data_IF_413642457471
#
_entry.id   IF_413642457471
#
_cell.length_a   1.000
_cell.length_b   1.000
_cell.length_c   1.000
_cell.angle_alpha   90.00
_cell.angle_beta   90.00
_cell.angle_gamma   90.00
#
_symmetry.space_group_name_H-M   'P 1'
#
loop_
_entity.id
_entity.type
_entity.pdbx_description
1 polymer ?
#
# COMPACT_ATOMS: atom_id res chain seq x y z
N UNK A 1 25.64 -57.16 -47.66
CA UNK A 1 26.72 -56.40 -46.99
C UNK A 1 25.62 -55.48 -46.52
N UNK A 2 24.97 -55.25 -44.98
CA UNK A 2 24.30 -54.55 -44.21
C UNK A 2 25.11 -53.09 -44.53
N UNK A 3 24.80 -51.86 -44.48
CA UNK A 3 24.77 -50.71 -43.39
C UNK A 3 24.03 -49.75 -43.57
N UNK A 4 23.13 -49.82 -42.83
CA UNK A 4 22.04 -48.98 -42.33
C UNK A 4 22.74 -47.48 -41.48
N UNK A 5 22.75 -46.76 -42.10
CA UNK A 5 22.73 -45.26 -41.73
C UNK A 5 21.52 -44.52 -40.73
N UNK A 6 21.63 -45.16 -39.43
CA UNK A 6 20.97 -44.60 -38.62
C UNK A 6 20.97 -42.92 -38.20
N UNK A 7 19.97 -42.18 -39.07
CA UNK A 7 19.82 -41.26 -38.52
C UNK A 7 19.87 -40.44 -37.08
N UNK A 8 20.35 -40.20 -36.17
CA UNK A 8 20.28 -39.73 -34.99
C UNK A 8 19.23 -38.33 -34.90
N UNK A 9 17.90 -38.42 -34.01
CA UNK A 9 17.16 -37.47 -33.69
C UNK A 9 17.97 -36.51 -33.06
N UNK A 10 17.94 -35.47 -33.39
CA UNK A 10 18.43 -33.73 -33.14
C UNK A 10 17.18 -33.84 -31.57
N UNK A 11 18.33 -33.71 -30.52
CA UNK A 11 17.72 -33.28 -29.41
C UNK A 11 17.31 -31.39 -29.55
N UNK A 12 15.61 -31.50 -29.25
CA UNK A 12 15.46 -30.21 -29.21
C UNK A 12 16.23 -29.56 -28.17
N UNK A 13 16.37 -28.34 -28.79
CA UNK A 13 17.15 -27.41 -27.77
C UNK A 13 15.70 -26.67 -27.06
N UNK A 14 15.11 -27.47 -25.94
CA UNK A 14 14.36 -26.10 -24.93
C UNK A 14 15.71 -25.42 -24.32
N UNK A 15 14.39 -24.08 -25.61
CA UNK A 15 14.96 -22.54 -24.64
C UNK A 15 15.16 -22.38 -23.29
N UNK A 16 15.61 -22.23 -22.09
CA UNK A 16 15.63 -22.05 -21.05
C UNK A 16 14.67 -21.04 -20.94
N UNK A 17 13.79 -20.83 -20.06
CA UNK A 17 12.44 -19.66 -20.14
C UNK A 17 13.56 -18.44 -19.67
N UNK A 18 12.83 -17.45 -20.16
CA UNK A 18 13.67 -16.02 -19.85
C UNK A 18 14.52 -16.41 -18.61
N UNK A 19 14.69 -16.04 -17.59
CA UNK A 19 15.24 -15.53 -16.08
C UNK A 19 14.09 -14.39 -15.54
N UNK A 20 13.22 -15.11 -14.97
CA UNK A 20 11.61 -13.94 -14.47
C UNK A 20 12.08 -13.16 -14.33
N UNK A 21 11.51 -12.04 -15.17
CA UNK A 21 11.60 -10.71 -15.34
C UNK A 21 11.18 -9.64 -14.13
N UNK A 22 10.38 -10.48 -13.50
CA UNK A 22 9.70 -9.95 -11.99
C UNK A 22 9.10 -11.37 -11.18
N UNK A 23 9.08 -11.30 -10.46
CA UNK A 23 8.14 -11.93 -9.47
C UNK A 23 6.82 -11.39 -8.78
N UNK A 24 5.60 -11.73 -9.34
CA UNK A 24 4.37 -11.02 -8.64
C UNK A 24 4.25 -11.20 -7.29
N UNK A 25 4.15 -10.54 -6.15
CA UNK A 25 4.05 -10.54 -4.92
C UNK A 25 2.64 -10.01 -4.39
N UNK A 26 3.17 -9.79 -3.02
CA UNK A 26 1.71 -9.45 -2.37
C UNK A 26 1.57 -9.12 -1.06
N UNK A 27 0.95 -8.20 -0.26
CA UNK A 27 1.42 -8.11 1.16
C UNK A 27 0.30 -7.41 1.97
N UNK A 28 0.03 -7.68 3.28
CA UNK A 28 -1.75 -7.54 3.79
C UNK A 28 -1.47 -6.05 4.19
N UNK A 29 -2.09 -5.35 3.93
CA UNK A 29 -2.07 -3.58 4.37
C UNK A 29 -2.99 -3.34 5.80
N UNK A 30 -2.40 -3.32 6.98
CA UNK A 30 -2.97 -2.92 8.26
C UNK A 30 -2.70 -1.58 8.61
N UNK A 31 -3.64 -0.88 9.22
CA UNK A 31 -3.55 0.33 9.80
C UNK A 31 -3.54 0.57 11.34
N UNK A 32 -2.63 1.11 12.18
CA UNK A 32 -3.31 1.45 13.44
C UNK A 32 -3.13 3.08 13.58
N UNK A 33 -4.50 3.23 14.42
CA UNK A 33 -4.76 4.92 14.79
C UNK A 33 -4.12 4.80 16.17
N UNK A 34 -3.04 5.31 15.56
CA UNK A 34 -2.11 5.66 17.41
C UNK A 34 -2.43 7.21 17.80
N UNK A 35 -3.22 7.94 16.86
CA UNK A 35 -3.73 9.25 17.44
C UNK A 35 -4.47 9.52 19.01
N UNK A 36 -4.90 10.47 19.27
CA UNK A 36 -6.03 11.14 20.52
C UNK A 36 -7.40 10.57 19.62
N UNK A 37 -7.31 10.71 18.12
CA UNK A 37 -9.03 11.37 17.97
C UNK A 37 -9.39 10.15 16.63
N UNK A 38 -10.76 9.58 16.76
CA UNK A 38 -11.00 9.17 16.19
C UNK A 38 -11.35 9.75 14.44
N UNK A 39 -11.03 8.77 13.08
CA UNK A 39 -10.37 8.57 12.09
C UNK A 39 -11.18 7.82 11.27
N UNK A 40 -12.06 8.01 9.76
CA UNK A 40 -12.17 7.32 9.34
C UNK A 40 -11.03 7.29 7.89
N UNK A 41 -10.64 6.29 7.50
CA UNK A 41 -9.14 6.22 6.54
C UNK A 41 -9.45 5.55 5.44
N UNK A 42 -9.03 5.52 4.24
CA UNK A 42 -8.93 5.32 3.36
C UNK A 42 -6.95 4.93 2.96
N UNK A 43 -6.82 3.79 2.77
CA UNK A 43 -5.54 3.56 1.75
C UNK A 43 -5.49 2.95 0.69
N UNK A 44 -4.49 4.37 -0.10
CA UNK A 44 -4.48 3.94 -1.64
C UNK A 44 -3.31 3.41 -2.08
N UNK A 45 -3.16 2.58 -2.80
CA UNK A 45 -1.77 1.93 -3.27
C UNK A 45 -1.62 2.17 -4.68
N UNK A 46 -0.25 2.49 -5.11
CA UNK A 46 0.00 2.40 -6.78
C UNK A 46 1.45 1.60 -6.86
N UNK A 47 1.84 0.21 -7.29
CA UNK A 47 2.78 -0.25 -7.81
C UNK A 47 3.07 0.85 -9.60
N UNK A 48 4.12 1.21 -9.77
CA UNK A 48 4.38 1.66 -11.05
C UNK A 48 3.48 0.40 -12.39
N UNK A 49 3.18 1.30 -13.29
CA UNK A 49 2.49 0.57 -14.34
C UNK A 49 1.62 -0.08 -14.08
N UNK A 50 0.90 -0.01 -12.77
CA UNK A 50 -0.29 -0.83 -12.46
C UNK A 50 -1.31 -0.08 -11.97
N UNK A 51 -2.57 -1.10 -12.13
CA UNK A 51 -3.61 -0.12 -11.55
C UNK A 51 -3.87 0.34 -10.00
N UNK A 52 -4.53 1.25 -9.39
CA UNK A 52 -4.59 1.71 -8.48
C UNK A 52 -5.12 1.13 -7.65
N UNK A 53 -4.68 0.89 -6.44
CA UNK A 53 -5.78 -0.28 -5.03
C UNK A 53 -5.84 0.33 -4.20
N UNK A 54 -7.18 0.69 -3.99
CA UNK A 54 -7.91 1.15 -3.07
C UNK A 54 -8.43 0.43 -1.60
N UNK A 55 -8.08 0.58 -0.36
CA UNK A 55 -9.46 0.27 0.28
C UNK A 55 -10.80 0.72 0.37
N UNK A 56 -11.40 0.49 0.71
CA UNK A 56 -13.09 1.28 1.69
C UNK A 56 -12.73 2.24 2.61
N UNK A 57 -13.42 3.26 3.02
CA UNK A 57 -13.08 4.08 4.37
C UNK A 57 -13.48 3.39 5.39
N UNK A 58 -12.52 3.29 6.60
CA UNK A 58 -12.91 2.75 7.87
C UNK A 58 -12.91 3.82 8.84
N UNK A 59 -14.11 3.28 10.07
CA UNK A 59 -13.86 3.91 10.98
C UNK A 59 -12.91 3.58 12.01
N UNK A 60 -11.67 4.37 12.43
CA UNK A 60 -10.69 3.54 13.69
C UNK A 60 -10.86 4.49 14.43
N UNK A 61 -11.31 4.41 15.69
CA UNK A 61 -11.00 4.54 17.11
C UNK A 61 -9.77 4.60 17.40
N UNK A 62 -9.09 5.82 18.60
CA UNK A 62 -8.04 5.93 19.06
C UNK A 62 -7.44 3.92 19.04
N UNK A 63 -6.51 3.90 19.37
CA UNK A 63 -6.17 2.38 20.21
C UNK A 63 -6.30 1.46 18.54
N UNK A 64 -7.55 1.60 17.78
CA UNK A 64 -7.89 0.58 16.88
C UNK A 64 -6.98 0.26 15.58
N UNK A 65 -6.68 -1.48 15.35
CA UNK A 65 -5.68 -1.95 14.73
C UNK A 65 -7.27 -2.56 13.53
N UNK A 66 -6.51 -2.16 12.86
CA UNK A 66 -7.19 -2.98 11.17
C UNK A 66 -7.14 -3.36 10.14
N UNK A 67 -7.19 -4.42 9.38
CA UNK A 67 -6.94 -4.85 8.07
C UNK A 67 -7.39 -3.79 7.34
N UNK A 68 -6.95 -3.50 6.14
CA UNK A 68 -7.52 -2.45 5.22
C UNK A 68 -7.77 -2.74 3.71
N UNK A 69 -6.87 -3.59 3.56
CA UNK A 69 -6.33 -4.60 1.82
C UNK A 69 -5.19 -5.40 1.87
N UNK A 70 -5.27 -6.20 0.55
CA UNK A 70 -4.25 -6.95 0.00
C UNK A 70 -3.80 -6.31 -1.15
N UNK A 71 -2.29 -5.85 -1.29
CA UNK A 71 -1.99 -4.93 -2.36
C UNK A 71 -1.14 -5.98 -3.17
N UNK A 72 -0.70 -6.02 -4.31
CA UNK A 72 0.11 -6.88 -5.15
C UNK A 72 1.21 -5.56 -5.39
N UNK A 73 2.51 -6.25 -5.69
CA UNK A 73 3.76 -5.44 -6.44
C UNK A 73 4.68 -6.58 -6.86
N UNK A 74 5.72 -5.96 -7.66
CA UNK A 74 6.44 -6.96 -8.62
C UNK A 74 7.90 -6.36 -8.01
N UNK A 75 9.00 -7.45 -7.51
CA UNK A 75 10.21 -7.53 -6.88
C UNK A 75 10.88 -8.25 -8.07
N UNK A 76 12.26 -8.01 -8.07
CA UNK A 76 13.18 -8.64 -9.11
C UNK A 76 14.55 -8.06 -9.77
N UNK A 77 15.66 -8.58 -10.01
CA UNK A 77 16.49 -7.81 -10.19
C UNK A 77 16.52 -6.75 -11.43
N UNK A 78 15.72 -6.49 -12.19
CA UNK A 78 15.80 -5.69 -13.30
C UNK A 78 14.11 -4.37 -13.55
N UNK A 79 13.31 -4.83 -12.00
CA UNK A 79 12.27 -4.28 -11.67
C UNK A 79 12.73 -2.77 -11.51
N UNK A 80 12.07 -2.03 -12.12
CA UNK A 80 12.57 -0.60 -11.66
C UNK A 80 11.18 0.65 -10.89
N UNK A 81 9.91 -0.85 -10.71
CA UNK A 81 8.58 -0.15 -10.19
C UNK A 81 9.03 0.10 -8.66
N UNK A 82 7.73 1.30 -8.51
CA UNK A 82 7.66 1.80 -6.89
C UNK A 82 6.87 1.35 -6.57
N UNK A 83 6.00 1.01 -4.71
CA UNK A 83 5.26 1.10 -4.49
C UNK A 83 5.20 2.48 -4.19
N UNK A 84 3.78 3.27 -4.51
CA UNK A 84 3.21 4.89 -4.46
C UNK A 84 1.81 4.23 -3.54
N UNK A 85 2.35 5.18 -2.15
CA UNK A 85 1.36 5.49 -1.14
C UNK A 85 0.50 6.86 -1.11
N UNK A 86 -0.89 7.07 -0.68
CA UNK A 86 -1.66 7.52 0.09
C UNK A 86 -2.28 7.09 1.18
N UNK A 87 -2.77 7.90 2.09
CA UNK A 87 -3.24 7.78 3.51
C UNK A 87 -4.13 8.76 3.38
N UNK A 88 -5.33 8.05 3.23
CA UNK A 88 -6.52 9.82 3.25
C UNK A 88 -7.24 9.39 4.52
N UNK A 89 -7.31 10.33 5.19
CA UNK A 89 -7.82 10.35 6.31
C UNK A 89 -9.24 11.54 6.87
N UNK A 90 -10.10 11.65 7.53
CA UNK A 90 -10.76 12.18 8.27
C UNK A 90 -11.15 12.51 9.14
N UNK A 91 -10.34 13.07 10.04
CA UNK A 91 -10.51 13.94 11.50
C UNK A 91 -12.51 13.60 11.96
N UNK A 92 -12.77 13.30 12.91
CA UNK A 92 -13.74 13.25 13.56
C UNK A 92 -13.98 14.30 14.76
N UNK A 93 -14.11 15.26 14.95
CA UNK A 93 -13.68 16.22 16.05
C UNK A 93 -15.12 16.55 16.62
N UNK A 94 -15.33 16.01 17.43
CA UNK A 94 -16.48 16.08 18.35
C UNK A 94 -16.81 18.04 18.73
N UNK A 95 -17.84 18.79 18.33
CA UNK A 95 -17.89 20.03 18.53
C UNK A 95 -18.74 20.23 19.90
N UNK A 96 -19.05 19.47 20.23
CA UNK A 96 -19.48 20.17 22.22
C UNK A 96 -21.47 20.23 21.67
N UNK A 97 -21.62 20.22 20.94
CA UNK A 97 -23.56 20.58 20.00
C UNK A 97 -23.98 18.89 19.95
N UNK A 98 -25.07 18.89 19.87
CA UNK A 98 -25.84 18.05 19.88
C UNK A 98 -26.83 18.47 18.29
N UNK A 99 -26.99 17.44 17.81
CA UNK A 99 -28.30 17.97 16.75
C UNK A 99 -29.99 17.26 16.96
N UNK A 100 -30.94 17.64 16.53
CA UNK A 100 -31.92 17.83 16.92
C UNK A 100 -32.91 16.54 17.60
N UNK A 101 -31.98 15.54 17.25
CA UNK A 101 -32.50 13.88 17.72
C UNK A 101 -31.53 13.90 19.07
N UNK A 102 -30.58 14.80 19.25
CA UNK A 102 -30.36 14.32 20.55
C UNK A 102 -28.51 13.77 20.42
N UNK A 103 -27.86 13.31 18.79
CA UNK A 103 -26.62 12.73 19.06
C UNK A 103 -25.78 13.87 18.59
N UNK A 104 -24.30 13.64 19.24
CA UNK A 104 -23.76 14.13 19.25
C UNK A 104 -23.05 14.74 17.83
N UNK A 105 -23.36 15.88 17.57
CA UNK A 105 -22.09 16.43 16.30
C UNK A 105 -20.84 16.54 16.16
N UNK A 106 -20.40 15.78 15.31
CA UNK A 106 -19.07 15.84 14.60
C UNK A 106 -18.50 16.90 13.61
N UNK A 107 -17.63 17.40 13.48
CA UNK A 107 -16.75 18.22 13.05
C UNK A 107 -16.23 17.77 11.91
N UNK A 108 -16.06 17.21 10.37
CA UNK A 108 -15.06 16.36 9.59
C UNK A 108 -13.84 17.72 9.56
N UNK A 109 -12.65 16.72 9.54
CA UNK A 109 -11.32 17.74 8.88
C UNK A 109 -10.52 16.87 8.09
N UNK A 110 -10.16 17.02 6.75
CA UNK A 110 -9.66 16.41 6.15
C UNK A 110 -8.08 16.49 6.31
N UNK A 111 -7.53 15.23 6.34
CA UNK A 111 -6.02 14.50 6.63
C UNK A 111 -5.47 14.11 5.70
N UNK A 112 -4.22 13.69 5.42
CA UNK A 112 -3.28 13.22 4.68
C UNK A 112 -2.33 13.03 4.89
N UNK A 113 -1.10 11.72 4.15
CA UNK A 113 -0.01 11.55 4.07
C UNK A 113 0.21 13.06 3.29
N UNK A 114 1.91 13.47 4.03
CA UNK A 114 2.62 14.33 2.79
C UNK A 114 3.46 13.19 1.80
N UNK A 115 3.66 14.25 1.13
CA UNK A 115 4.86 13.51 -0.35
C UNK A 115 6.15 14.61 -0.84
N UNK A 116 6.87 14.38 -1.44
CA UNK A 116 8.22 14.91 -2.05
C UNK A 116 7.36 15.96 -3.05
N UNK A 117 8.15 16.73 -3.04
CA UNK A 117 7.88 18.07 -3.79
C UNK A 117 7.83 17.89 -5.39
N UNK A 118 8.30 16.76 -5.86
CA UNK A 118 7.99 15.95 -7.21
C UNK A 118 6.74 15.23 -7.37
N UNK A 119 6.05 14.66 -6.81
CA UNK A 119 5.34 13.81 -6.49
C UNK A 119 4.28 13.53 -5.53
N UNK A 120 2.85 13.87 -5.33
CA UNK A 120 1.69 14.22 -4.78
C UNK A 120 2.00 12.50 -4.11
N UNK A 121 2.58 11.58 -4.25
CA UNK A 121 2.71 9.77 -3.56
C UNK A 121 3.56 10.09 -2.71
N UNK A 122 3.48 8.81 -1.59
CA UNK A 122 4.56 8.41 -0.71
C UNK A 122 4.90 7.20 -1.00
N UNK A 123 6.52 7.19 -0.98
CA UNK A 123 6.91 5.79 -1.61
C UNK A 123 7.41 5.13 -0.37
N UNK A 124 7.37 4.16 -0.95
CA UNK A 124 7.68 2.97 0.68
C UNK A 124 7.68 1.56 -0.28
N UNK A 125 9.10 1.42 -0.94
CA UNK A 125 9.12 -0.04 -1.47
C UNK A 125 8.70 -1.37 -0.71
N UNK A 126 8.04 -2.10 -1.34
CA UNK A 126 8.00 -3.79 -0.85
C UNK A 126 8.76 -4.49 -1.97
N UNK A 127 9.42 -5.12 -0.51
CA UNK A 127 10.39 -6.35 -0.84
C UNK A 127 10.19 -8.09 -1.21
N UNK A 128 10.57 -8.77 -1.40
CA UNK A 128 10.57 -9.96 -1.72
C UNK A 128 10.44 -10.97 -0.03
N UNK A 129 10.74 -9.78 1.27
CA UNK A 129 10.69 -10.40 2.62
C UNK A 129 9.68 -9.79 3.08
N UNK A 130 8.86 -8.98 2.25
CA UNK A 130 7.29 -8.82 2.49
C UNK A 130 6.27 -9.57 2.52
N UNK A 131 6.66 -10.68 1.32
CA UNK A 131 5.61 -11.10 0.98
C UNK A 131 4.70 -12.22 1.89
N UNK A 132 3.17 -11.71 1.52
CA UNK A 132 2.71 -12.29 2.48
C UNK A 132 2.21 -12.08 3.84
N UNK A 133 3.09 -11.23 4.05
CA UNK A 133 3.38 -10.89 5.20
C UNK A 133 2.22 -9.57 5.67
N UNK A 134 2.45 -8.74 6.59
CA UNK A 134 1.84 -8.15 6.84
C UNK A 134 2.68 -6.39 6.90
N UNK A 135 2.25 -5.32 6.48
CA UNK A 135 3.05 -4.12 6.56
C UNK A 135 1.87 -3.71 7.33
N UNK A 136 2.14 -2.66 8.21
CA UNK A 136 1.42 -1.76 9.55
C UNK A 136 1.96 -0.12 9.05
N UNK A 137 0.74 0.20 8.68
CA UNK A 137 0.55 1.78 8.39
C UNK A 137 0.16 2.63 9.69
N UNK A 138 0.99 3.19 10.47
CA UNK A 138 0.61 3.61 11.88
C UNK A 138 0.42 5.17 12.05
N UNK A 139 -0.89 5.53 12.24
CA UNK A 139 -1.31 7.21 12.14
C UNK A 139 -0.82 7.57 13.35
N UNK A 140 0.00 8.56 13.93
CA UNK A 140 0.70 9.08 15.17
C UNK A 140 -0.15 11.22 14.63
N UNK A 141 -0.01 12.07 15.56
CA UNK A 141 -0.60 13.29 15.02
C UNK A 141 0.02 13.75 14.46
N UNK A 142 1.42 14.00 14.01
CA UNK A 142 2.12 14.51 12.70
C UNK A 142 2.82 13.79 11.63
N UNK A 143 2.52 12.22 11.85
CA UNK A 143 3.52 11.24 11.31
C UNK A 143 2.63 10.15 11.16
N UNK A 144 2.87 9.67 9.88
CA UNK A 144 2.73 8.26 9.52
C UNK A 144 3.77 7.54 9.02
N UNK A 145 3.89 5.98 9.98
CA UNK A 145 4.75 5.38 9.46
C UNK A 145 4.10 4.15 8.56
N UNK A 146 5.24 3.60 7.95
CA UNK A 146 5.01 2.38 6.88
C UNK A 146 5.93 1.61 7.48
N UNK A 147 5.68 0.56 8.00
CA UNK A 147 6.80 -0.44 8.59
C UNK A 147 6.34 -1.74 8.12
N UNK A 148 7.39 -2.73 7.20
CA UNK A 148 7.07 -3.40 6.71
C UNK A 148 8.44 -4.40 7.37
N UNK A 149 8.60 -5.55 6.90
CA UNK A 149 9.05 -6.55 7.64
C UNK A 149 10.56 -6.06 6.64
N UNK A 150 10.84 -5.63 5.55
CA UNK A 150 11.64 -5.41 4.85
C UNK A 150 12.16 -3.91 5.01
N UNK A 151 11.50 -3.00 5.85
CA UNK A 151 11.96 -1.65 6.39
C UNK A 151 11.12 -0.40 6.67
N UNK A 152 11.26 0.12 7.25
CA UNK A 152 10.31 1.28 7.67
C UNK A 152 10.54 2.62 7.28
N UNK A 153 9.53 3.22 6.71
CA UNK A 153 9.64 4.52 6.13
C UNK A 153 8.48 5.84 6.88
N UNK A 154 8.95 6.82 6.73
CA UNK A 154 7.57 7.73 7.41
C UNK A 154 7.68 9.05 6.68
N UNK A 155 6.09 9.55 6.83
CA UNK A 155 6.14 10.64 6.17
C UNK A 155 5.19 11.68 6.97
N UNK A 156 5.13 12.88 6.66
CA UNK A 156 4.17 14.05 7.64
C UNK A 156 2.69 13.56 7.52
N UNK A 157 1.95 13.55 8.51
CA UNK A 157 0.36 12.98 8.57
C UNK A 157 0.00 14.66 8.81
N UNK A 158 -0.81 15.47 7.61
CA UNK A 158 -1.23 16.66 8.27
C UNK A 158 -2.51 17.04 7.48
N UNK A 159 -3.30 18.03 7.75
CA UNK A 159 -4.75 18.60 7.61
C UNK A 159 -4.42 19.20 5.63
N UNK A 160 -5.44 18.52 5.07
CA UNK A 160 -5.28 18.77 3.70
C UNK A 160 -6.34 17.90 2.81
N UNK A 161 -6.41 18.28 1.49
CA UNK A 161 -7.18 17.22 0.45
C UNK A 161 -6.06 16.60 -0.11
N UNK A 162 -6.26 15.67 -1.12
CA UNK A 162 -5.38 15.11 -2.17
C UNK A 162 -6.57 15.62 -3.49
N UNK A 163 -5.77 16.56 -3.85
CA UNK A 163 -6.41 17.49 -5.39
C UNK A 163 -6.67 15.89 -6.39
N UNK A 164 -8.07 16.12 -7.20
CA UNK A 164 -8.54 14.85 -8.19
C UNK A 164 -9.01 13.37 -7.67
N UNK A 165 -9.32 13.49 -6.07
CA UNK A 165 -9.44 12.18 -6.21
C UNK A 165 -11.21 12.19 -6.12
#
# INVERSE_FOLDING_TARGET
MSSEVAETPQATNAEDPPPPQGTARSAKIHVENKTSDPFKVQIIHKYTGEPVQASRFELLQPGDKKFMLKVTYTTGFWTTGVDNWKVHAVKLTETGEYDEDGNKMYKPENWRTGHSLADDWKKHTLRSEDDDKETWIRLYKNEVVFDSPSGTSTSEFKKGEYEGI
#
